data_IF_262069392846
#
_entry.id   IF_262069392846
#
_cell.length_a   1.000
_cell.length_b   1.000
_cell.length_c   1.000
_cell.angle_alpha   90.00
_cell.angle_beta   90.00
_cell.angle_gamma   90.00
#
_symmetry.space_group_name_H-M   'P 1'
#
loop_
_entity.id
_entity.type
_entity.pdbx_description
1 polymer ?
#
# COMPACT_ATOMS: atom_id res chain seq x y z
N UNK A 1 47.18 -77.44 -23.93
CA UNK A 1 48.17 -76.62 -22.64
C UNK A 1 47.61 -74.80 -22.98
N UNK A 2 47.83 -74.83 -25.03
CA UNK A 2 47.38 -73.11 -25.14
C UNK A 2 45.76 -72.66 -24.59
N UNK A 3 44.72 -73.61 -24.83
CA UNK A 3 43.30 -73.54 -24.80
C UNK A 3 43.11 -73.05 -22.83
N UNK A 4 44.07 -73.58 -21.91
CA UNK A 4 43.66 -73.47 -20.44
C UNK A 4 44.44 -72.30 -19.92
N UNK A 5 45.57 -71.55 -21.00
CA UNK A 5 46.37 -70.32 -20.57
C UNK A 5 45.52 -68.99 -21.46
N UNK A 6 44.91 -69.57 -22.01
CA UNK A 6 43.93 -68.25 -22.57
C UNK A 6 42.95 -68.17 -21.76
N UNK A 7 42.18 -69.08 -21.44
CA UNK A 7 41.10 -68.95 -20.57
C UNK A 7 41.08 -68.69 -19.03
N UNK A 8 42.78 -68.33 -18.58
CA UNK A 8 43.30 -67.73 -17.59
C UNK A 8 43.50 -66.35 -17.75
N UNK A 9 44.46 -66.20 -19.35
CA UNK A 9 44.33 -64.55 -19.61
C UNK A 9 42.84 -63.90 -19.34
N UNK A 10 42.43 -64.85 -20.05
CA UNK A 10 40.49 -64.12 -20.23
C UNK A 10 39.66 -63.57 -18.56
N UNK A 11 39.73 -64.48 -17.73
CA UNK A 11 39.78 -64.30 -16.59
C UNK A 11 40.43 -63.12 -15.79
N UNK A 12 41.60 -63.52 -16.04
CA UNK A 12 42.31 -62.29 -15.39
C UNK A 12 42.33 -60.87 -16.18
N UNK A 13 41.76 -60.94 -17.04
CA UNK A 13 41.18 -59.34 -17.85
C UNK A 13 40.49 -58.91 -17.51
N UNK A 14 39.13 -59.43 -17.16
CA UNK A 14 37.64 -59.58 -16.62
C UNK A 14 38.04 -58.80 -15.11
N UNK A 15 38.74 -59.86 -14.27
CA UNK A 15 38.92 -58.85 -12.93
C UNK A 15 39.61 -57.55 -13.61
N UNK A 16 40.11 -57.65 -14.07
CA UNK A 16 41.05 -56.30 -14.07
C UNK A 16 39.70 -55.07 -14.48
N UNK A 17 39.03 -55.52 -15.70
CA UNK A 17 38.26 -54.50 -16.18
C UNK A 17 36.98 -54.21 -15.18
N UNK A 18 36.66 -54.99 -14.20
CA UNK A 18 35.47 -54.94 -13.10
C UNK A 18 36.16 -53.96 -12.34
N UNK A 19 37.61 -54.19 -11.82
CA UNK A 19 38.17 -53.28 -10.84
C UNK A 19 38.32 -51.75 -11.21
N UNK A 20 38.22 -51.70 -12.83
CA UNK A 20 38.92 -50.36 -13.63
C UNK A 20 37.02 -49.73 -13.58
N UNK A 21 35.84 -50.57 -13.61
CA UNK A 21 34.90 -49.97 -13.62
C UNK A 21 34.55 -49.71 -12.14
N UNK A 22 34.55 -50.42 -11.49
CA UNK A 22 34.60 -49.85 -9.89
C UNK A 22 35.18 -48.86 -9.46
N UNK A 23 36.07 -48.59 -9.77
CA UNK A 23 37.27 -47.23 -9.31
C UNK A 23 36.77 -46.15 -10.30
N UNK A 24 36.16 -46.71 -11.80
CA UNK A 24 35.23 -45.06 -12.66
C UNK A 24 34.10 -44.62 -11.68
N UNK A 25 33.35 -45.83 -11.50
CA UNK A 25 32.23 -45.74 -10.81
C UNK A 25 31.91 -44.90 -9.44
N UNK A 26 33.26 -45.16 -8.67
CA UNK A 26 33.30 -44.12 -7.17
C UNK A 26 34.15 -42.84 -7.42
N UNK A 27 35.18 -42.57 -8.91
CA UNK A 27 35.04 -41.13 -8.85
C UNK A 27 33.65 -40.37 -9.52
N UNK A 28 33.12 -40.92 -10.40
CA UNK A 28 31.75 -40.32 -10.84
C UNK A 28 31.11 -40.60 -9.75
N UNK A 29 31.05 -41.17 -8.97
CA UNK A 29 30.26 -40.67 -7.48
C UNK A 29 30.52 -39.32 -6.40
N UNK A 30 31.56 -39.77 -6.08
CA UNK A 30 32.71 -38.94 -5.75
C UNK A 30 32.72 -37.07 -6.22
N UNK A 31 32.61 -37.51 -7.45
CA UNK A 31 32.47 -35.96 -8.68
C UNK A 31 31.32 -35.54 -8.63
N UNK A 32 30.14 -36.36 -8.72
CA UNK A 32 28.89 -35.84 -8.75
C UNK A 32 28.33 -35.47 -7.20
N UNK A 33 28.87 -35.97 -5.88
CA UNK A 33 28.90 -35.32 -4.67
C UNK A 33 29.25 -33.95 -4.36
N UNK A 34 30.40 -33.59 -5.24
CA UNK A 34 31.03 -32.37 -4.81
C UNK A 34 30.15 -31.68 -5.87
N UNK A 35 29.85 -32.27 -6.79
CA UNK A 35 29.30 -30.83 -7.72
C UNK A 35 27.75 -30.67 -7.04
N UNK A 36 27.26 -32.08 -6.42
CA UNK A 36 25.88 -31.19 -5.20
C UNK A 36 26.15 -30.57 -4.19
N UNK A 37 27.41 -30.45 -3.79
CA UNK A 37 27.85 -29.71 -2.78
C UNK A 37 27.85 -28.45 -3.37
N UNK A 38 28.37 -27.79 -3.84
CA UNK A 38 29.30 -26.65 -4.55
C UNK A 38 28.05 -25.86 -5.04
N UNK A 39 27.11 -26.69 -5.97
CA UNK A 39 25.64 -26.21 -6.14
C UNK A 39 24.75 -25.13 -5.01
N UNK A 40 24.85 -26.52 -3.71
CA UNK A 40 24.22 -26.22 -2.86
C UNK A 40 24.49 -24.85 -2.26
N UNK A 41 25.83 -24.82 -1.67
CA UNK A 41 26.51 -24.03 -1.20
C UNK A 41 26.48 -22.19 -2.17
N UNK A 42 26.37 -22.24 -3.63
CA UNK A 42 26.09 -20.87 -4.59
C UNK A 42 24.43 -20.72 -4.40
N UNK A 43 23.59 -21.63 -4.07
CA UNK A 43 22.21 -21.45 -3.76
C UNK A 43 21.82 -20.94 -2.66
N UNK A 44 22.37 -21.59 -1.52
CA UNK A 44 22.81 -20.26 -0.20
C UNK A 44 23.40 -19.20 -0.12
N UNK A 45 23.97 -19.32 -1.03
CA UNK A 45 24.77 -17.85 -0.71
C UNK A 45 23.99 -16.69 -1.62
N UNK A 46 23.09 -17.05 -3.09
CA UNK A 46 22.07 -16.21 -3.17
C UNK A 46 21.07 -15.97 -2.51
N UNK A 47 20.63 -17.02 -2.02
CA UNK A 47 19.87 -16.96 -0.86
C UNK A 47 19.96 -15.82 0.48
N UNK A 48 21.66 -15.63 0.84
CA UNK A 48 22.06 -15.00 1.76
C UNK A 48 21.88 -13.46 1.19
N UNK A 49 22.11 -13.54 -0.28
CA UNK A 49 22.28 -11.77 -0.86
C UNK A 49 20.51 -11.24 -0.86
N UNK A 50 19.88 -12.38 -1.52
CA UNK A 50 18.27 -11.64 -1.53
C UNK A 50 18.10 -11.44 -0.35
N UNK A 51 18.18 -12.39 1.18
CA UNK A 51 17.45 -11.86 2.27
C UNK A 51 18.13 -10.33 2.38
N UNK A 52 19.67 -10.24 2.25
CA UNK A 52 20.02 -8.68 2.75
C UNK A 52 19.73 -7.52 1.78
N UNK A 53 19.22 -8.19 0.25
CA UNK A 53 18.39 -7.00 -0.61
C UNK A 53 17.36 -6.74 0.13
N UNK A 54 16.52 -7.11 1.06
CA UNK A 54 15.20 -7.39 0.41
C UNK A 54 15.48 -6.82 2.39
N UNK A 55 16.37 -7.13 3.26
CA UNK A 55 16.32 -6.65 4.97
C UNK A 55 16.75 -4.86 4.45
N UNK A 56 17.52 -4.52 3.33
CA UNK A 56 17.54 -3.19 2.90
C UNK A 56 16.57 -2.38 2.27
N UNK A 57 16.18 -3.28 1.54
CA UNK A 57 14.28 -2.70 0.90
C UNK A 57 13.59 -2.06 2.20
N UNK A 58 13.52 -2.99 2.95
CA UNK A 58 12.74 -2.88 4.61
C UNK A 58 13.22 -2.08 5.04
N UNK A 59 14.08 -1.88 5.69
CA UNK A 59 14.73 -0.93 6.19
C UNK A 59 14.91 0.44 5.60
N UNK A 60 14.56 0.96 4.66
CA UNK A 60 14.21 1.88 3.71
C UNK A 60 13.00 2.39 3.81
N UNK A 61 12.42 1.86 3.59
CA UNK A 61 10.69 2.24 3.73
C UNK A 61 10.03 2.84 4.96
N UNK A 62 9.19 4.19 4.07
CA UNK A 62 8.63 4.94 5.00
C UNK A 62 7.74 3.92 5.98
N UNK A 63 7.30 4.65 7.23
CA UNK A 63 6.06 4.22 8.25
C UNK A 63 4.80 3.86 7.23
N UNK A 64 4.13 4.58 6.44
CA UNK A 64 3.14 4.25 5.54
C UNK A 64 2.93 3.30 4.84
N UNK A 65 4.12 3.36 4.09
CA UNK A 65 4.93 1.43 3.61
C UNK A 65 4.95 0.51 4.35
N UNK A 66 5.54 0.55 5.14
CA UNK A 66 5.35 -0.45 6.47
C UNK A 66 3.58 -1.14 7.18
N UNK A 67 3.16 0.02 7.17
CA UNK A 67 1.53 0.30 7.72
C UNK A 67 0.64 -0.62 6.36
N UNK A 68 1.14 -0.22 5.41
CA UNK A 68 0.39 -0.35 3.67
C UNK A 68 0.76 -2.23 3.86
N UNK A 69 2.11 -2.48 3.89
CA UNK A 69 1.96 -3.86 4.05
C UNK A 69 1.41 -4.97 5.36
N UNK A 70 1.24 -4.49 6.15
CA UNK A 70 1.04 -5.32 7.39
C UNK A 70 -0.64 -5.27 7.32
N UNK A 71 -1.34 -3.83 6.79
CA UNK A 71 -2.88 -4.32 6.17
C UNK A 71 -3.12 -4.89 5.08
N UNK A 72 -1.91 -4.57 4.04
CA UNK A 72 -2.21 -5.71 3.05
C UNK A 72 -2.13 -7.35 3.57
N UNK A 73 -1.23 -7.80 4.23
CA UNK A 73 -1.32 -9.18 5.17
C UNK A 73 -2.31 -9.44 6.01
N UNK A 74 -3.12 -8.32 6.40
CA UNK A 74 -4.23 -8.65 7.03
C UNK A 74 -5.42 -8.94 6.76
N UNK A 75 -5.69 -8.03 5.41
CA UNK A 75 -6.61 -8.11 4.68
C UNK A 75 -6.87 -9.92 4.09
N UNK A 76 -5.65 -9.95 3.76
CA UNK A 76 -5.31 -11.67 3.11
C UNK A 76 -5.72 -12.20 4.16
N UNK A 77 -5.15 -12.86 4.96
CA UNK A 77 -5.56 -13.51 6.20
C UNK A 77 -7.01 -13.77 6.63
N UNK A 78 -7.75 -12.65 6.77
CA UNK A 78 -8.98 -12.43 7.13
C UNK A 78 -9.98 -12.52 5.46
N UNK A 79 -9.21 -13.35 4.76
CA UNK A 79 -9.59 -13.81 3.28
C UNK A 79 -10.23 -12.31 2.52
N UNK A 80 -10.28 -10.98 2.87
CA UNK A 80 -10.36 -10.21 1.72
C UNK A 80 -9.07 -10.10 1.15
N UNK A 81 -8.81 -10.70 -0.01
CA UNK A 81 -7.62 -10.93 -0.84
C UNK A 81 -8.19 -9.98 -2.19
N UNK A 82 -9.40 -10.42 -2.59
CA UNK A 82 -10.07 -10.31 -3.72
C UNK A 82 -11.07 -8.56 -3.52
N UNK A 83 -10.72 -7.94 -3.07
CA UNK A 83 -12.03 -6.55 -2.84
C UNK A 83 -11.95 -6.26 -3.93
N UNK A 84 -13.21 -5.78 -4.65
CA UNK A 84 -13.14 -5.41 -6.51
C UNK A 84 -13.82 -4.14 -6.20
N UNK A 85 -14.52 -3.40 -5.24
CA UNK A 85 -15.03 -2.15 -5.08
C UNK A 85 -14.57 -1.22 -4.60
N UNK A 86 -14.57 0.04 -4.87
CA UNK A 86 -14.04 1.42 -4.72
C UNK A 86 -13.73 1.42 -3.31
N UNK A 87 -13.26 1.83 -2.37
CA UNK A 87 -12.76 1.91 -1.38
C UNK A 87 -13.74 3.02 -0.76
N UNK A 88 -14.32 2.80 0.99
CA UNK A 88 -15.60 3.92 1.47
C UNK A 88 -14.99 4.87 1.68
N UNK A 89 -15.84 6.16 1.33
CA UNK A 89 -15.09 7.21 1.97
C UNK A 89 -15.97 8.47 2.64
N UNK A 90 -17.69 8.14 2.61
CA UNK A 90 -18.07 9.29 2.66
C UNK A 90 -18.94 9.07 4.62
N UNK A 91 -18.18 9.59 5.11
CA UNK A 91 -18.41 9.41 6.78
C UNK A 91 -19.45 10.30 7.29
N UNK A 92 -20.56 9.64 8.32
CA UNK A 92 -20.85 11.03 9.27
C UNK A 92 -20.77 10.96 10.43
N UNK A 93 -20.56 12.55 10.88
CA UNK A 93 -20.00 12.67 12.09
C UNK A 93 -21.04 14.12 12.71
N UNK A 94 -20.92 13.44 14.36
CA UNK A 94 -22.13 13.54 15.26
C UNK A 94 -21.59 14.68 15.74
N UNK A 95 -21.84 15.87 16.59
CA UNK A 95 -21.74 16.95 17.55
C UNK A 95 -22.02 16.36 19.26
N UNK A 96 -23.15 15.82 18.83
CA UNK A 96 -24.39 15.25 20.23
C UNK A 96 -24.95 14.22 19.62
N UNK A 97 -25.38 13.45 20.58
CA UNK A 97 -26.13 11.78 20.12
C UNK A 97 -27.27 12.37 19.99
N UNK A 98 -28.00 13.53 19.85
CA UNK A 98 -29.24 13.55 19.46
C UNK A 98 -29.34 14.50 17.96
N UNK A 99 -27.96 15.06 18.01
CA UNK A 99 -27.75 16.10 16.64
C UNK A 99 -27.93 15.61 15.84
N UNK A 100 -28.03 16.53 14.48
CA UNK A 100 -27.87 16.31 12.72
C UNK A 100 -26.03 15.94 12.37
N UNK A 101 -26.40 15.03 11.66
CA UNK A 101 -24.85 14.71 11.19
C UNK A 101 -24.45 15.25 9.88
N UNK A 102 -22.90 15.85 10.16
CA UNK A 102 -22.26 16.23 9.00
C UNK A 102 -21.37 15.47 8.04
N UNK A 103 -21.39 15.28 7.01
CA UNK A 103 -21.10 14.57 6.06
C UNK A 103 -19.32 15.14 6.10
N UNK A 104 -18.51 14.28 6.46
CA UNK A 104 -16.82 14.51 5.80
C UNK A 104 -16.80 13.40 4.84
N UNK A 105 -16.20 13.90 3.74
CA UNK A 105 -15.53 12.85 2.61
C UNK A 105 -14.43 12.63 3.26
N UNK A 106 -13.73 11.27 3.13
CA UNK A 106 -12.20 11.32 3.83
C UNK A 106 -11.80 9.68 2.96
N UNK A 107 -10.71 8.98 3.67
CA UNK A 107 -10.54 7.43 3.68
C UNK A 107 -10.10 6.57 5.20
N UNK A 108 -10.54 5.84 5.27
CA UNK A 108 -9.82 4.72 6.18
C UNK A 108 -8.73 4.59 5.50
N UNK A 109 -7.31 4.49 6.64
CA UNK A 109 -5.83 4.78 6.30
C UNK A 109 -5.37 3.66 6.80
N UNK A 110 -6.24 3.23 8.50
CA UNK A 110 -5.62 2.26 9.63
C UNK A 110 -7.36 1.90 10.17
N UNK A 111 -7.00 0.75 10.76
CA UNK A 111 -8.39 0.24 11.84
C UNK A 111 -9.21 1.74 12.54
N UNK A 112 -8.08 2.14 13.20
CA UNK A 112 -9.31 3.21 14.15
C UNK A 112 -8.78 4.82 13.49
N UNK A 113 -7.89 5.20 12.28
CA UNK A 113 -7.77 6.08 11.71
C UNK A 113 -8.35 6.66 9.97
N UNK A 114 -8.93 7.92 9.96
CA UNK A 114 -10.09 8.11 8.86
C UNK A 114 -8.91 9.67 8.59
N UNK A 115 -8.31 9.80 7.57
CA UNK A 115 -7.98 11.13 7.26
C UNK A 115 -8.89 11.50 5.90
N UNK A 116 -9.40 12.69 6.60
CA UNK A 116 -10.29 13.64 5.53
C UNK A 116 -9.86 15.14 5.61
N UNK A 117 -10.23 16.26 5.60
CA UNK A 117 -9.78 17.65 5.35
C UNK A 117 -10.26 18.58 6.25
N UNK A 118 -8.89 19.06 6.66
CA UNK A 118 -9.24 19.94 8.05
C UNK A 118 -10.73 20.71 8.39
N UNK A 119 -10.88 21.17 6.62
CA UNK A 119 -12.21 22.45 7.08
C UNK A 119 -13.07 21.99 7.57
N UNK A 120 -13.26 20.12 7.07
CA UNK A 120 -14.68 19.34 7.52
C UNK A 120 -14.09 19.09 9.44
N UNK A 121 -13.45 18.99 10.08
CA UNK A 121 -12.96 19.42 11.42
C UNK A 121 -13.12 20.58 12.04
N UNK A 122 -12.10 21.43 11.55
CA UNK A 122 -12.22 22.83 11.98
C UNK A 122 -13.53 23.32 12.72
N UNK A 123 -13.08 23.61 14.44
CA UNK A 123 -14.49 24.39 15.32
C UNK A 123 -15.00 23.36 15.17
N UNK A 124 -15.02 22.12 15.17
CA UNK A 124 -16.41 20.93 15.18
C UNK A 124 -15.51 19.93 16.16
N UNK A 125 -17.02 20.30 17.59
CA UNK A 125 -16.93 19.09 18.26
C UNK A 125 -17.50 17.45 18.37
N UNK A 126 -16.65 16.83 16.96
CA UNK A 126 -17.50 15.58 17.08
C UNK A 126 -16.98 14.91 18.02
N UNK A 127 -18.22 13.82 18.55
CA UNK A 127 -17.81 12.79 19.26
C UNK A 127 -17.87 11.45 18.79
N UNK A 128 -18.94 11.45 18.11
CA UNK A 128 -18.70 9.82 17.15
C UNK A 128 -19.35 9.97 15.96
N UNK A 129 -18.60 9.28 15.05
CA UNK A 129 -18.93 8.78 13.60
C UNK A 129 -19.84 7.13 13.33
N UNK A 130 -20.71 7.71 12.43
CA UNK A 130 -21.69 6.46 12.06
C UNK A 130 -20.49 6.01 10.68
N UNK A 131 -20.14 4.50 10.81
CA UNK A 131 -19.55 3.87 10.07
C UNK A 131 -20.22 3.24 9.06
N UNK A 132 -20.50 2.97 7.37
CA UNK A 132 -21.39 1.66 6.87
C UNK A 132 -20.73 0.61 7.46
N UNK A 133 -21.28 -0.22 7.70
CA UNK A 133 -21.33 -1.77 7.67
C UNK A 133 -20.61 -2.03 9.12
N UNK A 134 -20.39 -0.82 9.95
CA UNK A 134 -20.51 -1.01 11.32
C UNK A 134 -21.69 -0.83 11.85
N UNK A 135 -22.08 -1.63 13.05
CA UNK A 135 -23.60 -1.76 13.76
C UNK A 135 -23.64 -0.60 14.31
N UNK A 136 -22.86 -0.14 15.30
CA UNK A 136 -22.88 0.66 16.20
C UNK A 136 -21.93 2.19 15.82
N UNK A 137 -22.19 3.26 16.55
CA UNK A 137 -21.26 4.53 16.04
C UNK A 137 -20.00 4.04 16.69
N UNK A 138 -18.67 5.05 15.91
CA UNK A 138 -17.53 4.80 16.48
C UNK A 138 -17.22 5.97 17.59
N UNK A 139 -16.61 6.14 18.59
CA UNK A 139 -16.68 7.30 19.37
C UNK A 139 -15.31 8.12 18.99
N UNK A 140 -14.94 8.85 19.20
CA UNK A 140 -13.77 10.03 18.27
C UNK A 140 -12.58 9.89 19.82
N UNK A 141 -11.58 9.26 19.90
CA UNK A 141 -10.70 9.51 21.09
C UNK A 141 -10.15 11.22 20.50
N UNK A 142 -10.10 11.37 19.10
CA UNK A 142 -8.40 12.71 18.98
C UNK A 142 -9.43 12.95 17.70
N UNK A 143 -9.18 14.59 17.42
CA UNK A 143 -9.60 14.81 15.56
C UNK A 143 -7.44 15.73 15.88
N UNK A 144 -7.40 15.38 14.87
CA UNK A 144 -6.13 15.85 14.45
C UNK A 144 -5.96 17.04 13.50
N UNK A 145 -6.11 18.14 13.17
CA UNK A 145 -6.17 19.10 12.24
C UNK A 145 -4.43 19.38 12.18
N UNK A 146 -4.01 19.52 10.30
CA UNK A 146 -2.75 20.05 10.54
C UNK A 146 -2.56 21.04 10.77
N UNK A 147 -1.38 21.12 11.13
CA UNK A 147 -0.80 22.67 12.57
C UNK A 147 -1.09 23.97 11.81
N UNK A 148 -0.09 24.16 10.43
CA UNK A 148 -0.59 25.25 9.29
C UNK A 148 -1.70 25.47 8.38
N UNK A 149 -2.87 24.48 9.19
CA UNK A 149 -4.00 24.89 8.21
C UNK A 149 -4.49 26.15 9.04
N UNK A 150 -5.13 27.02 7.94
CA UNK A 150 -5.85 28.25 8.43
C UNK A 150 -7.02 28.34 7.26
N UNK A 151 -8.02 28.83 7.94
CA UNK A 151 -9.70 29.37 7.12
C UNK A 151 -9.38 30.07 5.98
N UNK A 152 -8.33 30.92 6.79
CA UNK A 152 -7.81 32.21 5.70
C UNK A 152 -7.46 31.15 4.49
N UNK A 153 -6.59 30.97 4.40
CA UNK A 153 -6.63 30.29 3.32
C UNK A 153 -6.59 28.89 3.06
N UNK A 154 -7.80 28.29 3.20
CA UNK A 154 -8.87 27.59 3.11
C UNK A 154 -8.13 25.97 2.49
N UNK A 155 -7.43 26.06 1.47
CA UNK A 155 -7.21 25.34 0.58
C UNK A 155 -5.43 24.85 0.95
N UNK A 156 -4.80 25.48 1.47
CA UNK A 156 -3.27 24.97 1.78
C UNK A 156 -3.56 24.13 3.16
N UNK A 157 -3.30 23.18 3.25
CA UNK A 157 -2.77 22.04 4.72
C UNK A 157 -4.26 21.51 4.81
N UNK A 158 -5.20 21.39 3.50
CA UNK A 158 -6.36 21.34 4.05
C UNK A 158 -6.63 19.70 4.31
N UNK A 159 -5.69 18.89 5.08
CA UNK A 159 -5.99 17.71 5.67
C UNK A 159 -5.76 17.48 7.15
N UNK A 160 -6.58 16.42 7.86
CA UNK A 160 -6.84 16.10 9.04
C UNK A 160 -6.95 14.88 8.96
N UNK A 161 -6.87 14.02 10.70
CA UNK A 161 -7.21 12.87 10.97
C UNK A 161 -8.36 12.94 11.85
N UNK A 162 -8.89 11.69 11.91
CA UNK A 162 -9.57 11.24 13.19
C UNK A 162 -9.07 9.86 13.67
N UNK A 163 -8.85 9.80 15.03
CA UNK A 163 -8.44 8.74 15.79
C UNK A 163 -10.07 8.67 16.40
N UNK A 164 -10.30 7.24 15.83
CA UNK A 164 -11.48 6.52 16.38
C UNK A 164 -11.21 6.15 18.19
N UNK A 165 -11.63 5.57 18.69
CA UNK A 165 -11.68 5.25 20.37
C UNK A 165 -11.55 3.74 20.51
N UNK A 166 -11.52 2.62 19.44
CA UNK A 166 -12.00 1.74 19.21
C UNK A 166 -11.68 1.07 17.20
N UNK A 167 -11.03 -0.12 17.11
CA UNK A 167 -11.42 -0.64 15.93
C UNK A 167 -12.40 -1.22 14.95
N UNK A 168 -12.59 -0.50 13.84
CA UNK A 168 -13.25 -0.74 12.65
C UNK A 168 -12.76 -2.46 12.25
N UNK A 169 -13.96 -3.48 12.27
CA UNK A 169 -13.57 -4.40 11.37
C UNK A 169 -13.75 -4.51 10.19
N UNK A 170 -13.11 -4.77 8.83
CA UNK A 170 -12.59 -4.62 8.06
C UNK A 170 -13.64 -5.94 7.49
N UNK A 171 -13.72 -5.22 6.15
CA UNK A 171 -14.96 -5.59 5.48
C UNK A 171 -14.89 -5.33 3.73
N UNK A 172 -15.33 -6.08 2.73
CA UNK A 172 -15.34 -6.06 1.23
C UNK A 172 -15.79 -4.58 1.37
N UNK A 173 -16.43 -3.84 1.87
CA UNK A 173 -17.14 -2.30 1.85
C UNK A 173 -16.18 -1.70 2.69
N UNK A 174 -15.59 -2.26 3.73
CA UNK A 174 -14.89 -1.00 4.56
C UNK A 174 -13.68 -1.43 5.04
N UNK A 175 -12.78 -0.88 4.14
CA UNK A 175 -11.11 -1.53 4.40
C UNK A 175 -10.26 -0.05 3.88
N UNK A 176 -9.27 0.05 4.99
CA UNK A 176 -7.83 1.17 4.30
C UNK A 176 -7.59 1.08 3.15
N UNK A 177 -6.85 1.91 3.10
CA UNK A 177 -6.37 2.71 1.39
C UNK A 177 -4.84 2.46 1.97
N UNK A 178 -3.79 2.61 1.03
CA UNK A 178 -2.36 2.67 1.58
C UNK A 178 -2.52 4.01 1.25
N UNK A 179 -1.13 5.26 1.31
CA UNK A 179 -0.79 6.19 1.09
C UNK A 179 0.09 6.49 -0.40
N UNK A 180 -0.04 7.11 -1.08
CA UNK A 180 0.54 7.71 -2.19
C UNK A 180 1.76 8.11 -1.77
N UNK A 181 3.12 7.21 -1.74
CA UNK A 181 4.67 7.31 -0.92
C UNK A 181 6.18 8.11 -2.39
N UNK A 182 4.81 8.38 -3.18
CA UNK A 182 6.24 8.78 -4.57
C UNK A 182 6.12 10.38 -4.19
N UNK A 183 7.17 11.08 -3.92
CA UNK A 183 7.14 12.62 -4.36
C UNK A 183 6.80 13.06 -5.62
N UNK A 184 7.28 12.42 -6.94
CA UNK A 184 6.51 12.88 -7.86
C UNK A 184 5.03 12.63 -8.71
N UNK A 185 4.59 13.28 -9.42
CA UNK A 185 3.21 13.19 -9.45
C UNK A 185 2.89 12.14 -10.78
N UNK A 186 2.41 10.81 -10.47
CA UNK A 186 1.94 10.25 -11.82
C UNK A 186 1.35 10.68 -12.79
N UNK A 187 1.88 10.44 -14.23
CA UNK A 187 1.21 10.21 -15.15
C UNK A 187 0.09 10.16 -15.70
N UNK A 188 -0.25 9.15 -15.17
CA UNK A 188 -2.44 8.59 -15.25
C UNK A 188 -2.31 8.03 -14.35
N UNK A 189 -3.57 6.93 -14.52
CA UNK A 189 -4.42 6.26 -13.30
C UNK A 189 -4.51 6.93 -12.15
N UNK A 190 -4.68 7.98 -12.44
CA UNK A 190 -6.07 8.59 -10.97
C UNK A 190 -7.34 8.38 -11.27
N UNK A 191 -7.78 8.06 -10.25
CA UNK A 191 -9.35 7.93 -10.50
C UNK A 191 -10.05 8.35 -9.37
N UNK A 192 -11.12 8.99 -9.35
CA UNK A 192 -12.31 9.35 -8.52
C UNK A 192 -13.05 8.58 -8.38
N UNK A 193 -13.72 7.85 -7.42
CA UNK A 193 -14.78 6.55 -7.62
C UNK A 193 -14.29 5.68 -9.02
N UNK A 194 -15.26 5.85 -10.01
CA UNK A 194 -15.17 5.00 -11.25
C UNK A 194 -14.33 6.07 -11.93
N UNK A 195 -13.85 6.88 -12.44
CA UNK A 195 -14.24 7.91 -13.23
C UNK A 195 -12.61 8.69 -13.29
N UNK A 196 -12.03 8.54 -14.41
CA UNK A 196 -10.37 8.86 -14.17
C UNK A 196 -10.23 10.66 -13.90
N UNK A 197 -8.97 10.97 -13.36
CA UNK A 197 -8.44 12.21 -12.97
C UNK A 197 -7.66 12.67 -13.78
N UNK A 198 -7.30 13.87 -14.41
CA UNK A 198 -5.82 13.97 -15.35
C UNK A 198 -5.33 15.34 -14.26
N UNK A 199 -4.18 15.18 -14.02
CA UNK A 199 -3.57 16.43 -13.88
C UNK A 199 -3.22 17.14 -14.91
N UNK A 200 -3.69 18.36 -15.00
CA UNK A 200 -3.89 19.77 -15.73
C UNK A 200 -2.67 21.07 -14.92
N UNK A 201 -2.64 21.48 -16.27
CA UNK A 201 -1.76 22.99 -16.56
C UNK A 201 -2.01 23.95 -14.77
N UNK A 202 -1.27 24.13 -13.35
CA UNK A 202 -1.66 24.72 -12.47
C UNK A 202 -2.36 26.28 -12.72
N UNK A 203 -2.08 27.07 -14.15
CA UNK A 203 -2.93 27.87 -14.53
C UNK A 203 -4.46 27.79 -14.88
N UNK A 204 -4.68 26.54 -14.95
CA UNK A 204 -6.00 26.36 -15.41
C UNK A 204 -7.13 26.09 -13.99
N UNK A 205 -6.33 25.93 -12.67
CA UNK A 205 -7.42 26.01 -11.48
C UNK A 205 -7.16 27.53 -10.89
N UNK A 206 -8.13 27.82 -10.59
CA UNK A 206 -8.04 29.26 -9.66
C UNK A 206 -8.12 28.97 -8.44
N UNK A 207 -6.69 29.29 -7.49
CA UNK A 207 -5.89 29.41 -6.84
C UNK A 207 -5.42 27.99 -6.13
N UNK A 208 -4.76 27.59 -7.19
CA UNK A 208 -3.40 27.11 -6.78
C UNK A 208 -2.73 27.61 -5.96
N UNK A 209 -1.38 27.72 -4.97
CA UNK A 209 -1.11 28.22 -4.11
C UNK A 209 0.26 27.76 -3.79
N UNK A 210 0.32 26.33 -3.76
CA UNK A 210 1.45 25.80 -3.54
C UNK A 210 2.17 24.67 -4.01
N UNK A 211 3.23 23.95 -4.14
CA UNK A 211 3.52 22.70 -4.03
C UNK A 211 2.77 21.62 -3.87
N UNK A 212 1.75 21.80 -2.18
CA UNK A 212 1.07 20.49 -1.70
C UNK A 212 0.14 20.77 -2.18
N UNK A 213 -0.11 21.42 -3.35
CA UNK A 213 -1.93 21.21 -4.03
C UNK A 213 -1.21 20.70 -5.48
N UNK A 214 -2.36 20.30 -6.33
CA UNK A 214 -2.14 19.47 -7.35
C UNK A 214 -3.45 20.25 -8.28
N UNK A 215 -3.55 20.72 -9.32
CA UNK A 215 -4.43 21.15 -10.27
C UNK A 215 -4.74 19.91 -11.19
N UNK A 216 -5.86 19.42 -11.15
CA UNK A 216 -6.37 18.47 -11.72
C UNK A 216 -8.23 18.38 -12.57
N UNK A 217 -8.95 17.68 -13.31
CA UNK A 217 -9.44 17.40 -14.03
C UNK A 217 -10.33 16.12 -14.41
N UNK A 218 -11.58 16.01 -13.85
CA UNK A 218 -12.27 14.91 -14.25
C UNK A 218 -13.06 14.81 -15.32
N UNK A 219 -12.33 13.74 -16.09
CA UNK A 219 -13.16 14.15 -17.58
C UNK A 219 -14.03 13.21 -18.08
N UNK A 220 -14.55 13.05 -16.70
CA UNK A 220 -16.19 12.64 -17.03
C UNK A 220 -17.28 13.89 -17.07
N UNK A 221 -18.36 13.70 -17.48
CA UNK A 221 -19.49 14.43 -17.11
C UNK A 221 -20.12 14.35 -15.85
N UNK A 222 -19.86 14.75 -14.84
CA UNK A 222 -20.08 14.87 -13.26
C UNK A 222 -19.42 15.95 -11.87
N UNK A 223 -19.81 15.63 -11.11
CA UNK A 223 -19.39 16.28 -9.69
C UNK A 223 -18.22 15.88 -9.29
N UNK A 224 -16.99 16.21 -8.54
CA UNK A 224 -16.11 16.01 -7.52
C UNK A 224 -16.29 16.95 -6.48
N UNK A 225 -16.71 16.22 -5.40
CA UNK A 225 -17.35 16.39 -3.73
C UNK A 225 -16.01 16.89 -2.94
N UNK A 226 -15.97 17.70 -2.14
CA UNK A 226 -14.92 18.20 -1.27
C UNK A 226 -15.05 17.30 -0.54
N UNK A 227 -13.52 16.49 0.28
CA UNK A 227 -12.98 15.63 0.48
C UNK A 227 -13.03 14.18 -0.12
N UNK A 228 -13.62 14.13 -1.10
CA UNK A 228 -13.50 12.82 -1.99
C UNK A 228 -11.91 12.40 -1.86
N UNK A 229 -12.18 11.65 -1.95
CA UNK A 229 -10.32 10.46 -2.16
C UNK A 229 -10.39 10.43 -3.41
N UNK A 230 -9.16 10.62 -3.64
CA UNK A 230 -8.39 10.33 -5.36
C UNK A 230 -7.28 9.16 -5.18
N UNK A 231 -7.40 8.05 -5.68
CA UNK A 231 -6.37 6.77 -5.53
C UNK A 231 -5.58 7.13 -6.57
N UNK A 232 -4.52 6.63 -6.79
CA UNK A 232 -3.64 5.96 -7.56
C UNK A 232 -3.84 4.39 -7.68
N UNK A 233 -3.77 3.89 -8.60
CA UNK A 233 -4.38 2.68 -8.80
C UNK A 233 -4.32 1.88 -10.39
N UNK A 234 -4.50 1.27 -10.47
CA UNK A 234 -4.78 -0.02 -11.99
C UNK A 234 -6.08 -0.57 -11.45
N UNK A 235 -7.37 -0.17 -12.52
CA UNK A 235 -8.53 -0.88 -12.43
C UNK A 235 -8.46 -2.09 -12.37
N UNK A 236 -7.27 -2.87 -12.68
CA UNK A 236 -7.26 -4.30 -12.51
C UNK A 236 -6.11 -5.21 -11.33
N UNK A 237 -5.90 -4.21 -10.19
CA UNK A 237 -5.41 -4.65 -9.31
C UNK A 237 -5.93 -3.53 -8.01
N UNK A 238 -6.55 -4.35 -7.57
CA UNK A 238 -7.59 -3.21 -6.29
C UNK A 238 -6.58 -2.65 -4.86
N UNK A 239 -5.44 -2.48 -5.05
CA UNK A 239 -4.59 -1.83 -3.98
C UNK A 239 -4.67 -0.35 -4.85
N UNK A 240 -5.70 0.10 -3.77
CA UNK A 240 -5.58 1.97 -3.99
C UNK A 240 -4.89 2.56 -3.05
N UNK A 241 -3.98 3.31 -3.67
CA UNK A 241 -2.82 4.34 -2.94
C UNK A 241 -3.63 5.96 -3.01
N UNK A 242 -3.81 6.42 -1.48
CA UNK A 242 -4.25 7.81 -1.55
C UNK A 242 -3.76 8.79 -2.08
N UNK A 243 -3.99 9.10 -2.96
CA UNK A 243 -2.64 10.28 -3.88
C UNK A 243 -3.48 11.85 -3.37
N UNK A 244 -4.10 11.87 -3.48
CA UNK A 244 -4.85 13.13 -2.83
C UNK A 244 -6.71 13.33 -2.50
N UNK A 245 -6.73 14.39 -1.75
CA UNK A 245 -8.37 14.41 -1.21
C UNK A 245 -8.80 15.68 -2.26
N UNK A 246 -10.07 15.52 -2.89
CA UNK A 246 -11.04 17.14 -3.19
C UNK A 246 -10.86 18.11 -2.50
N UNK A 247 -10.52 19.27 -2.89
CA UNK A 247 -10.67 20.84 -1.60
C UNK A 247 -11.84 21.25 -1.95
N UNK A 248 -12.37 21.20 -2.82
CA UNK A 248 -13.62 21.97 -3.34
C UNK A 248 -14.29 21.38 -3.77
N UNK A 249 -15.73 21.09 -3.96
CA UNK A 249 -17.06 20.70 -5.08
C UNK A 249 -16.55 21.87 -6.07
N UNK A 250 -16.20 20.55 -7.15
CA UNK A 250 -16.60 21.05 -8.75
C UNK A 250 -17.67 20.23 -9.12
N UNK A 251 -18.30 20.74 -10.69
CA UNK A 251 -18.58 20.00 -11.86
C UNK A 251 -18.42 20.10 -13.52
N UNK A 252 -18.87 19.23 -14.24
CA UNK A 252 -18.81 19.85 -15.35
C UNK A 252 -17.94 19.58 -16.28
N UNK A 253 -16.81 18.91 -15.54
CA UNK A 253 -15.05 18.86 -16.01
C UNK A 253 -14.65 20.28 -15.35
N UNK A 254 -14.88 20.82 -14.90
CA UNK A 254 -13.86 22.08 -14.57
C UNK A 254 -12.51 21.82 -13.75
N UNK A 255 -11.85 22.54 -14.36
CA UNK A 255 -10.43 22.26 -13.43
C UNK A 255 -10.46 22.56 -11.71
N UNK A 256 -9.96 21.99 -10.78
CA UNK A 256 -9.62 21.70 -9.68
C UNK A 256 -8.66 21.66 -8.78
N UNK A 257 -8.40 22.21 -7.55
CA UNK A 257 -7.34 21.78 -6.54
C UNK A 257 -7.73 20.92 -5.90
N UNK A 258 -6.58 19.43 -5.85
CA UNK A 258 -6.24 18.61 -5.11
C UNK A 258 -5.21 18.83 -3.71
N UNK A 259 -5.79 18.42 -2.74
CA UNK A 259 -4.42 18.66 -1.46
C UNK A 259 -3.68 17.22 -1.59
N UNK A 260 -2.51 16.91 -2.15
CA UNK A 260 -1.68 16.18 -2.15
C UNK A 260 -0.96 15.56 -0.63
N UNK A 261 -1.49 14.21 -0.81
CA UNK A 261 -1.15 13.87 0.24
C UNK A 261 0.71 13.35 0.64
N UNK A 262 1.57 13.03 -0.33
CA UNK A 262 2.77 13.14 0.00
C UNK A 262 3.37 14.22 0.93
N UNK A 263 2.65 15.44 0.62
CA UNK A 263 3.20 16.32 1.10
C UNK A 263 3.04 16.78 2.78
N UNK A 264 2.25 15.70 3.38
CA UNK A 264 1.71 15.68 4.67
C UNK A 264 1.97 14.38 5.18
N UNK A 265 2.35 13.76 4.70
CA UNK A 265 3.20 12.21 5.25
C UNK A 265 3.65 12.21 6.58
N UNK A 266 4.62 13.31 6.93
CA UNK A 266 5.60 13.42 7.64
C UNK A 266 4.13 13.64 9.07
N UNK A 267 3.08 15.17 9.13
CA UNK A 267 2.52 14.83 9.60
C UNK A 267 1.45 13.61 10.09
N UNK A 268 0.91 12.81 8.91
CA UNK A 268 0.19 11.35 8.83
C UNK A 268 1.01 10.57 9.95
N UNK A 269 2.11 10.38 9.22
CA UNK A 269 2.77 9.28 9.78
C UNK A 269 3.38 9.63 11.17
N UNK A 270 3.77 10.25 11.55
CA UNK A 270 3.95 10.78 12.81
C UNK A 270 2.99 10.59 13.99
N UNK A 271 1.62 10.56 13.73
CA UNK A 271 0.45 10.39 14.65
C UNK A 271 -0.14 9.03 14.23
N UNK A 272 -0.29 8.55 13.23
CA UNK A 272 -1.20 6.98 12.97
C UNK A 272 0.02 6.40 12.77
N UNK A 273 1.81 6.33 12.40
CA UNK A 273 2.14 5.03 12.56
C UNK A 273 3.76 5.43 13.43
N UNK A 274 3.39 6.39 14.08
CA UNK A 274 4.80 6.72 14.75
C UNK A 274 5.95 5.73 15.08
N UNK A 275 7.34 6.23 15.05
CA UNK A 275 8.45 5.40 14.41
C UNK A 275 8.66 4.45 16.09
N UNK A 276 7.82 4.18 17.25
CA UNK A 276 7.81 3.39 18.00
C UNK A 276 7.33 1.35 17.74
N UNK A 277 6.45 2.38 16.97
CA UNK A 277 5.33 1.10 16.67
C UNK A 277 6.27 -0.13 15.99
N UNK A 278 6.92 0.05 14.73
CA UNK A 278 7.70 -1.04 14.57
C UNK A 278 9.43 -1.40 14.95
#
# INVERSE_FOLDING_TARGET
>A
EAKATEEKLNKRMSVEMEAIEERWNKKLSEMSIQQRQRKSGEVNELRKQQRKSSDVAISNKRPAELACDAISKDLRSSGLADITGNPYYSFWFYKTHNGGPQICNGALIDKRFVLTYSDCLFKNAFIEVKIPFTPEHKGIKAIHIHPDYSTETASLHNIGLVELDSDVEYSHGLYPVCLYTTQSNPKSNLILRYTEVQIVADTQCEKKNTTSEVCAQNIELGCSYTGEPIYFGKKEFPKFYLFGIVFKRTCYRKPYVITKVFDHLEFIEGIVWPKKDY
#
